data_IF_397002783217
#
_entry.id   IF_397002783217
#
_cell.length_a   1.000
_cell.length_b   1.000
_cell.length_c   1.000
_cell.angle_alpha   90.00
_cell.angle_beta   90.00
_cell.angle_gamma   90.00
#
_symmetry.space_group_name_H-M   'P 1'
#
loop_
_entity.id
_entity.type
_entity.pdbx_description
1 polymer ?
#
# COMPACT_ATOMS: atom_id res chain seq x y z
N UNK A 1 21.13 -14.71 6.19
CA UNK A 1 20.70 -14.76 4.64
C UNK A 1 19.29 -15.35 4.58
N UNK A 2 17.98 -14.77 5.23
CA UNK A 2 17.20 -15.24 5.31
C UNK A 2 16.52 -16.32 4.23
N UNK A 3 15.56 -17.20 4.64
CA UNK A 3 14.43 -18.09 4.32
C UNK A 3 14.11 -17.89 2.60
N UNK A 4 13.54 -16.55 2.60
CA UNK A 4 13.28 -15.88 1.30
C UNK A 4 14.19 -15.85 0.23
N UNK A 5 15.08 -15.96 0.73
CA UNK A 5 16.15 -15.68 -0.34
C UNK A 5 16.89 -17.13 -0.99
N UNK A 6 16.55 -17.86 -0.32
CA UNK A 6 17.12 -19.42 -0.68
C UNK A 6 15.71 -20.04 -2.02
N UNK A 7 14.90 -19.37 -1.82
CA UNK A 7 13.96 -19.88 -2.79
C UNK A 7 13.55 -19.07 -3.90
N UNK A 8 14.11 -18.05 -4.15
CA UNK A 8 14.95 -17.47 -5.25
C UNK A 8 16.05 -16.65 -5.55
N UNK A 9 16.95 -17.39 -6.28
CA UNK A 9 18.46 -16.75 -6.64
C UNK A 9 18.64 -15.69 -6.30
N UNK A 10 19.52 -15.10 -6.16
CA UNK A 10 19.61 -12.99 -5.30
C UNK A 10 19.88 -12.80 -7.31
N UNK A 11 20.13 -13.42 -8.25
CA UNK A 11 19.75 -12.36 -9.56
C UNK A 11 18.43 -12.91 -9.70
N UNK A 12 17.43 -14.04 -9.16
CA UNK A 12 15.91 -13.64 -9.97
C UNK A 12 15.28 -13.01 -8.85
N UNK A 13 15.36 -12.58 -7.61
CA UNK A 13 15.21 -11.47 -6.72
C UNK A 13 15.21 -10.27 -7.24
N UNK A 14 16.43 -9.70 -7.42
CA UNK A 14 16.91 -8.45 -8.17
C UNK A 14 15.88 -8.38 -9.28
N UNK A 15 16.24 -9.47 -10.50
CA UNK A 15 15.60 -9.27 -11.57
C UNK A 15 13.61 -9.01 -11.25
N UNK A 16 13.23 -9.29 -10.27
CA UNK A 16 11.75 -9.83 -9.75
C UNK A 16 11.48 -8.20 -9.40
N UNK A 17 12.19 -7.81 -8.51
CA UNK A 17 12.29 -6.51 -7.76
C UNK A 17 12.44 -5.06 -8.94
N UNK A 18 13.03 -5.20 -9.87
CA UNK A 18 13.49 -4.45 -10.54
C UNK A 18 12.13 -4.39 -11.69
N UNK A 19 11.58 -5.47 -12.31
CA UNK A 19 10.19 -6.03 -13.08
C UNK A 19 9.35 -4.99 -12.39
N UNK A 20 9.20 -5.21 -11.01
CA UNK A 20 8.00 -4.98 -10.08
C UNK A 20 7.99 -3.12 -10.59
N UNK A 21 9.14 -3.12 -10.07
CA UNK A 21 9.64 -1.33 -9.97
C UNK A 21 9.44 -0.76 -11.33
N UNK A 22 10.00 -1.49 -12.41
CA UNK A 22 9.28 -0.76 -13.90
C UNK A 22 7.88 -0.46 -14.05
N UNK A 23 7.04 -1.43 -13.80
CA UNK A 23 5.25 -1.03 -13.61
C UNK A 23 5.40 -0.06 -13.27
N UNK A 24 5.99 0.53 -12.31
CA UNK A 24 5.75 1.88 -12.32
C UNK A 24 6.10 3.16 -12.86
N UNK A 25 6.72 2.88 -13.70
CA UNK A 25 7.21 3.93 -14.88
C UNK A 25 6.00 4.42 -15.81
N UNK A 26 5.41 3.20 -15.87
CA UNK A 26 4.06 3.36 -16.86
C UNK A 26 3.06 4.37 -15.96
N UNK A 27 2.62 5.25 -16.94
CA UNK A 27 1.69 6.44 -16.26
C UNK A 27 0.42 5.55 -15.64
N UNK A 28 -0.36 5.87 -14.86
CA UNK A 28 -1.66 5.65 -14.19
C UNK A 28 -2.41 5.64 -15.07
N UNK A 29 -2.80 6.78 -15.67
CA UNK A 29 -3.86 7.01 -16.53
C UNK A 29 -3.85 6.26 -17.87
N UNK A 30 -2.39 5.67 -18.11
CA UNK A 30 -2.68 4.80 -19.49
C UNK A 30 -3.03 3.57 -19.24
N UNK A 31 -2.83 2.64 -17.98
CA UNK A 31 -3.43 1.84 -17.60
C UNK A 31 -4.71 1.71 -17.28
N UNK A 32 -5.07 2.41 -16.69
CA UNK A 32 -6.44 2.93 -16.39
C UNK A 32 -7.61 2.59 -17.30
N UNK A 33 -7.54 2.54 -18.70
CA UNK A 33 -8.41 2.20 -19.78
C UNK A 33 -8.39 0.65 -19.31
N UNK A 34 -7.08 -0.34 -19.89
CA UNK A 34 -7.28 -1.59 -19.72
C UNK A 34 -8.06 -2.25 -18.45
N UNK A 35 -7.71 -1.60 -17.07
CA UNK A 35 -8.44 -1.62 -15.80
C UNK A 35 -9.67 -1.55 -16.22
N UNK A 36 -10.31 -0.22 -16.51
CA UNK A 36 -11.68 0.07 -16.84
C UNK A 36 -12.19 -1.18 -17.49
N UNK A 37 -12.08 -1.83 -18.87
CA UNK A 37 -12.58 -2.69 -19.46
C UNK A 37 -12.34 -4.01 -18.53
N UNK A 38 -11.49 -4.35 -18.09
CA UNK A 38 -11.47 -5.20 -17.24
C UNK A 38 -12.86 -6.10 -16.24
N UNK A 39 -12.66 -4.54 -15.30
CA UNK A 39 -13.91 -4.72 -14.51
C UNK A 39 -15.24 -4.51 -14.89
N UNK A 40 -15.42 -3.87 -16.13
CA UNK A 40 -16.45 -3.76 -16.90
C UNK A 40 -17.12 -4.78 -17.03
N UNK A 41 -15.93 -5.88 -17.87
CA UNK A 41 -16.51 -7.35 -17.88
C UNK A 41 -16.75 -8.30 -16.56
N UNK A 42 -15.86 -8.01 -15.58
CA UNK A 42 -15.85 -8.50 -14.81
C UNK A 42 -17.66 -8.41 -13.78
N UNK A 43 -18.31 -7.27 -14.34
CA UNK A 43 -18.93 -6.49 -13.38
C UNK A 43 -18.29 -5.85 -11.93
N UNK A 44 -17.43 -5.67 -11.89
CA UNK A 44 -16.83 -5.04 -10.86
C UNK A 44 -16.72 -3.40 -10.90
N UNK A 45 -17.00 -2.45 -11.98
CA UNK A 45 -17.06 -1.28 -12.27
C UNK A 45 -18.05 -0.78 -11.41
N UNK A 46 -17.36 0.64 -11.01
CA UNK A 46 -18.85 1.01 -9.60
C UNK A 46 -18.85 0.44 -8.49
N UNK A 47 -18.16 -0.24 -7.93
CA UNK A 47 -18.10 -1.23 -6.71
C UNK A 47 -16.58 -0.79 -5.81
N UNK A 48 -16.92 -1.41 -4.49
CA UNK A 48 -15.77 -0.82 -3.79
C UNK A 48 -14.90 -1.81 -3.72
N UNK A 49 -14.80 -3.21 -4.15
CA UNK A 49 -14.54 -4.44 -4.56
C UNK A 49 -13.33 -4.28 -5.59
N UNK A 50 -13.84 -3.48 -7.12
CA UNK A 50 -13.33 -3.08 -8.08
C UNK A 50 -12.11 -1.86 -7.58
N UNK A 51 -12.30 -0.80 -6.64
CA UNK A 51 -11.24 0.03 -6.20
C UNK A 51 -10.70 -0.96 -5.08
N UNK A 52 -10.66 -1.71 -4.65
CA UNK A 52 -9.89 -2.52 -3.46
C UNK A 52 -9.45 -3.50 -4.49
N UNK A 53 -9.47 -3.57 -5.66
CA UNK A 53 -8.67 -4.66 -6.32
C UNK A 53 -7.51 -3.68 -7.30
N UNK A 54 -7.55 -2.46 -7.90
CA UNK A 54 -7.21 -1.53 -8.36
C UNK A 54 -5.92 -1.01 -7.72
N UNK A 55 -6.65 -0.32 -7.00
CA UNK A 55 -5.53 -0.14 -5.53
C UNK A 55 -4.62 -1.15 -5.12
N UNK A 56 -4.87 -2.32 -4.71
CA UNK A 56 -4.24 -3.08 -4.37
C UNK A 56 -3.06 -3.98 -5.17
N UNK A 57 -3.45 -4.00 -7.04
CA UNK A 57 -2.75 -4.46 -8.27
C UNK A 57 -1.64 -3.12 -8.25
N UNK A 58 -2.02 -2.06 -8.08
CA UNK A 58 -1.21 -0.87 -8.29
C UNK A 58 -0.44 -0.67 -7.06
N UNK A 59 -0.75 -0.94 -6.05
CA UNK A 59 -0.06 -0.26 -4.88
C UNK A 59 0.86 -1.68 -4.22
N UNK A 60 1.05 -2.83 -4.89
CA UNK A 60 1.55 -3.71 -4.35
C UNK A 60 2.90 -4.02 -4.62
N UNK A 61 3.62 -3.61 -5.97
CA UNK A 61 4.83 -3.11 -6.31
C UNK A 61 5.19 -2.52 -5.21
N UNK A 62 5.23 -1.59 -4.50
CA UNK A 62 5.99 -0.71 -3.89
C UNK A 62 5.85 -0.67 -2.54
N UNK A 63 5.09 -1.70 -2.07
CA UNK A 63 4.48 -2.15 -0.63
C UNK A 63 5.55 -3.66 -0.77
N UNK A 64 5.68 -4.19 -1.38
CA UNK A 64 6.49 -5.59 -1.58
C UNK A 64 8.61 -4.69 -1.59
N UNK A 65 8.72 -3.89 -2.47
CA UNK A 65 9.58 -3.01 -2.43
C UNK A 65 9.89 -2.52 -0.84
N UNK A 66 8.84 -1.79 -0.36
CA UNK A 66 9.31 -1.33 1.17
C UNK A 66 9.88 -2.81 2.03
N UNK A 67 8.95 -3.28 2.22
CA UNK A 67 8.87 -4.69 3.03
C UNK A 67 10.30 -5.49 2.72
N UNK A 68 10.43 -5.45 1.44
CA UNK A 68 11.74 -6.45 0.84
C UNK A 68 13.35 -5.41 1.27
N UNK A 69 13.37 -4.06 1.53
CA UNK A 69 14.39 -3.10 2.07
C UNK A 69 14.31 -3.69 3.83
N UNK A 70 13.23 -3.73 4.54
CA UNK A 70 13.15 -4.37 5.98
C UNK A 70 13.61 -5.89 5.92
N UNK A 71 13.25 -6.43 5.04
CA UNK A 71 13.38 -7.87 5.29
C UNK A 71 15.14 -8.57 4.98
N UNK A 72 15.79 -7.28 4.25
CA UNK A 72 16.92 -7.12 3.94
C UNK A 72 17.93 -7.21 5.19
N UNK A 73 17.46 -6.14 6.31
CA UNK A 73 18.43 -6.07 7.28
C UNK A 73 17.92 -7.21 8.71
N UNK A 74 17.10 -8.00 8.37
CA UNK A 74 16.24 -8.77 9.25
C UNK A 74 17.90 -10.05 9.73
N UNK A 75 17.98 -9.95 10.59
CA UNK A 75 19.47 -10.83 11.65
C UNK A 75 19.04 -12.34 10.95
N UNK A 76 20.10 -13.04 10.39
CA UNK A 76 19.72 -14.53 9.75
C UNK A 76 19.40 -15.21 11.02
N UNK A 77 20.75 -14.51 12.11
CA UNK A 77 20.77 -15.50 13.60
C UNK A 77 19.63 -16.04 14.71
N UNK A 78 18.09 -15.16 14.09
CA UNK A 78 16.97 -15.10 14.64
C UNK A 78 16.41 -16.68 13.55
N UNK A 79 16.80 -16.57 12.10
CA UNK A 79 16.16 -17.74 11.33
C UNK A 79 16.96 -18.95 11.85
N UNK A 80 18.10 -18.81 11.97
CA UNK A 80 19.14 -19.68 12.52
C UNK A 80 19.19 -20.47 13.61
N UNK A 81 18.49 -19.84 15.00
CA UNK A 81 18.43 -20.15 15.73
C UNK A 81 17.03 -20.73 15.87
N UNK A 82 16.12 -20.46 15.39
CA UNK A 82 14.59 -21.36 15.36
C UNK A 82 15.04 -22.55 14.31
N UNK A 83 15.49 -22.63 13.64
CA UNK A 83 16.18 -23.94 13.11
C UNK A 83 17.07 -24.56 13.93
N UNK A 84 17.37 -24.67 14.64
CA UNK A 84 18.32 -25.55 15.44
C UNK A 84 17.24 -25.31 16.77
N UNK A 85 16.45 -25.02 16.73
CA UNK A 85 14.82 -25.35 18.15
C UNK A 85 14.18 -26.10 17.42
N UNK A 86 14.19 -26.75 15.85
CA UNK A 86 13.28 -27.72 15.32
C UNK A 86 12.02 -26.88 14.83
N UNK A 87 11.68 -25.52 14.45
CA UNK A 87 10.75 -24.83 14.06
C UNK A 87 11.01 -25.01 12.39
N UNK A 88 9.69 -25.52 11.94
CA UNK A 88 9.51 -25.54 10.08
C UNK A 88 10.41 -24.37 10.00
N UNK A 89 9.80 -24.08 8.61
CA UNK A 89 9.86 -22.58 7.86
C UNK A 89 8.72 -21.80 8.19
N UNK A 90 7.48 -22.45 8.23
CA UNK A 90 6.12 -21.63 8.40
C UNK A 90 6.10 -21.21 9.47
N UNK A 91 6.57 -22.21 11.08
CA UNK A 91 6.46 -21.91 11.88
C UNK A 91 7.21 -20.49 12.63
N UNK A 92 8.95 -20.81 12.21
CA UNK A 92 9.81 -19.52 11.89
C UNK A 92 8.96 -18.38 11.25
N UNK A 93 8.54 -18.47 10.32
CA UNK A 93 7.75 -17.31 9.37
C UNK A 93 6.56 -16.62 10.27
N UNK A 94 5.61 -17.53 10.91
CA UNK A 94 4.40 -17.07 11.38
C UNK A 94 4.61 -16.80 12.96
N UNK A 95 6.05 -17.15 13.67
CA UNK A 95 5.61 -17.29 15.15
C UNK A 95 7.08 -16.20 15.70
N UNK A 96 8.60 -15.98 14.56
CA UNK A 96 9.17 -15.11 14.88
C UNK A 96 9.28 -13.86 13.55
N UNK A 97 9.33 -13.87 12.37
CA UNK A 97 9.43 -13.06 11.42
C UNK A 97 8.48 -12.54 11.14
N UNK A 98 7.48 -12.76 10.88
CA UNK A 98 5.43 -11.84 11.14
C UNK A 98 5.56 -10.91 12.16
N UNK A 99 5.91 -11.03 13.43
CA UNK A 99 5.58 -10.60 14.54
C UNK A 99 6.62 -9.54 14.71
N UNK A 100 7.94 -10.07 14.56
CA UNK A 100 9.15 -8.77 14.76
C UNK A 100 8.90 -7.80 13.05
N UNK A 101 8.39 -8.01 12.28
CA UNK A 101 8.21 -7.39 10.76
C UNK A 101 6.81 -6.16 11.22
N UNK A 102 5.85 -6.63 12.48
CA UNK A 102 4.87 -5.56 12.37
C UNK A 102 4.62 -4.73 12.21
N UNK A 103 5.74 -3.77 12.96
CA UNK A 103 6.21 -2.17 12.48
C UNK A 103 6.25 -1.95 10.87
N UNK A 104 6.93 -2.08 10.39
CA UNK A 104 7.21 -2.37 9.04
C UNK A 104 6.25 -2.56 7.81
N UNK A 105 5.04 -3.54 8.54
CA UNK A 105 4.23 -3.75 8.00
C UNK A 105 2.99 -3.08 7.99
N UNK A 106 3.20 -2.47 9.17
CA UNK A 106 2.13 -1.13 9.47
C UNK A 106 2.75 -0.27 8.80
N UNK A 107 3.38 -0.05 8.26
CA UNK A 107 4.54 1.38 8.25
C UNK A 107 4.10 1.08 6.06
N UNK A 108 4.49 0.23 6.24
CA UNK A 108 3.92 -0.51 3.96
C UNK A 108 2.26 -0.31 4.17
N UNK A 109 1.61 -0.62 5.09
CA UNK A 109 -0.13 -0.64 5.14
C UNK A 109 -0.45 0.84 5.41
N UNK A 110 0.51 1.64 6.14
CA UNK A 110 0.58 2.93 6.23
C UNK A 110 0.08 4.24 4.86
N UNK A 111 1.53 3.93 4.06
CA UNK A 111 1.77 4.32 3.05
C UNK A 111 0.84 4.09 1.70
N UNK A 112 0.52 2.66 1.76
CA UNK A 112 -0.56 2.45 0.61
C UNK A 112 -2.32 2.74 0.86
N UNK A 113 -2.53 2.92 2.32
CA UNK A 113 -3.78 3.24 2.33
C UNK A 113 -3.49 5.11 2.15
N UNK A 114 -2.36 6.11 2.44
CA UNK A 114 -2.32 7.50 2.05
C UNK A 114 -2.50 7.71 1.08
N UNK A 115 -1.80 6.37 -0.05
CA UNK A 115 -1.61 6.72 -1.29
C UNK A 115 -3.06 6.40 -1.66
N UNK A 116 -4.00 5.63 -1.41
CA UNK A 116 -5.22 4.95 -2.58
C UNK A 116 -5.81 5.89 -2.12
N UNK A 117 -6.16 7.18 -0.21
CA UNK A 117 -6.74 7.74 0.12
C UNK A 117 -6.97 9.48 -0.89
N UNK A 118 -5.65 9.62 -0.91
CA UNK A 118 -5.27 11.00 -1.41
C UNK A 118 -5.38 10.89 -3.06
N UNK A 119 -5.55 9.09 -3.36
CA UNK A 119 -6.04 9.55 -5.37
C UNK A 119 -7.34 9.70 -5.80
N UNK A 120 -7.22 10.89 -6.64
CA UNK A 120 -8.35 10.83 -7.09
C UNK A 120 -8.93 10.74 -8.79
N UNK A 121 -7.70 10.44 -9.73
CA UNK A 121 -7.66 9.62 -11.22
C UNK A 121 -8.53 8.39 -11.09
N UNK A 122 -8.25 7.75 -9.94
CA UNK A 122 -8.28 5.99 -10.47
C UNK A 122 -9.98 5.85 -9.61
N UNK A 123 -10.28 6.67 -8.57
CA UNK A 123 -11.72 6.93 -7.79
C UNK A 123 -12.59 7.67 -9.55
N UNK A 124 -11.88 8.68 -9.77
CA UNK A 124 -12.89 9.22 -10.73
C UNK A 124 -13.33 8.52 -11.81
N UNK A 125 -12.47 7.77 -12.48
CA UNK A 125 -12.66 6.78 -13.83
C UNK A 125 -13.07 5.51 -13.42
N UNK A 126 -13.33 5.03 -12.56
CA UNK A 126 -13.52 3.87 -12.25
C UNK A 126 -14.93 3.98 -11.19
N UNK A 127 -15.39 4.77 -10.66
CA UNK A 127 -16.70 5.35 -10.20
C UNK A 127 -17.31 6.52 -10.75
N UNK A 128 -18.84 5.90 -10.92
CA UNK A 128 -19.63 6.43 -11.19
C UNK A 128 -21.43 7.26 -10.54
N UNK A 129 -20.88 6.30 -9.48
CA UNK A 129 -22.29 6.64 -8.51
C UNK A 129 -21.81 7.64 -7.35
N UNK A 130 -22.59 8.11 -6.65
CA UNK A 130 -22.14 8.99 -5.39
C UNK A 130 -22.10 7.20 -4.28
N UNK A 131 -23.03 6.36 -4.32
CA UNK A 131 -22.18 4.76 -3.46
C UNK A 131 -21.12 4.07 -3.45
N UNK A 132 -20.39 4.57 -4.57
CA UNK A 132 -19.43 4.11 -4.84
C UNK A 132 -17.82 5.05 -4.47
N UNK A 133 -18.65 6.38 -5.01
CA UNK A 133 -17.04 7.46 -4.61
C UNK A 133 -16.52 7.32 -3.33
N UNK A 134 -15.08 7.66 -3.66
CA UNK A 134 -13.81 8.13 -2.86
C UNK A 134 -14.16 9.25 -2.31
N UNK A 135 -13.24 9.61 -1.21
CA UNK A 135 -13.65 10.88 -0.70
C UNK A 135 -13.15 12.06 -1.51
N UNK A 136 -11.94 11.66 -1.68
CA UNK A 136 -11.59 12.41 -3.09
C UNK A 136 -12.26 12.89 -4.34
N UNK A 137 -13.22 12.42 -4.65
CA UNK A 137 -14.14 12.42 -5.47
C UNK A 137 -15.64 13.04 -4.98
N UNK A 138 -15.94 12.57 -4.04
CA UNK A 138 -16.65 13.79 -3.25
C UNK A 138 -16.55 14.76 -3.48
N UNK A 139 -14.96 15.20 -2.88
CA UNK A 139 -14.70 16.76 -2.64
C UNK A 139 -14.65 17.43 -4.55
N UNK A 140 -14.13 16.93 -5.04
CA UNK A 140 -14.02 17.54 -6.54
C UNK A 140 -15.48 17.60 -7.22
N UNK A 141 -16.42 16.52 -7.29
CA UNK A 141 -17.55 16.93 -6.81
C UNK A 141 -18.65 17.90 -6.63
N UNK A 142 -18.22 17.96 -5.20
CA UNK A 142 -18.71 19.43 -4.72
C UNK A 142 -18.25 21.09 -5.20
N UNK A 143 -17.25 20.88 -5.82
CA UNK A 143 -17.12 21.90 -6.42
C UNK A 143 -17.47 22.03 -8.60
N UNK A 144 -18.61 21.08 -9.02
CA UNK A 144 -19.08 20.89 -10.00
C UNK A 144 -19.64 23.15 -10.17
N UNK A 145 -19.41 23.42 -11.51
CA UNK A 145 -19.97 24.71 -11.63
C UNK A 145 -21.25 24.88 -11.63
N UNK A 146 -22.03 23.29 -12.19
CA UNK A 146 -23.40 23.43 -12.88
C UNK A 146 -24.33 23.60 -11.50
N UNK A 147 -23.48 23.29 -10.50
CA UNK A 147 -24.82 23.63 -8.98
C UNK A 147 -24.20 24.43 -7.93
N UNK A 148 -24.75 25.25 -7.31
CA UNK A 148 -24.33 25.77 -6.39
C UNK A 148 -23.60 25.25 -5.31
N UNK A 149 -22.41 25.68 -5.48
CA UNK A 149 -21.13 25.10 -4.11
C UNK A 149 -22.07 24.59 -2.68
N UNK A 150 -21.90 22.99 -2.49
CA UNK A 150 -21.87 23.44 -0.88
C UNK A 150 -21.61 23.24 -0.05
N UNK A 151 -21.37 24.07 0.51
CA UNK A 151 -19.98 25.19 1.36
C UNK A 151 -19.83 24.12 2.22
N UNK A 152 -21.03 23.62 3.00
CA UNK A 152 -21.71 22.52 3.92
C UNK A 152 -20.39 21.41 3.69
N UNK A 153 -21.11 20.80 2.43
CA UNK A 153 -20.55 19.61 2.39
C UNK A 153 -18.86 19.79 1.86
N UNK A 154 -18.39 20.60 1.14
CA UNK A 154 -17.17 20.88 0.76
C UNK A 154 -16.35 21.14 2.28
N UNK A 155 -16.99 21.87 3.03
CA UNK A 155 -15.66 21.59 4.06
C UNK A 155 -16.07 20.39 5.34
N UNK A 156 -17.04 19.87 5.11
CA UNK A 156 -17.10 18.35 6.13
C UNK A 156 -16.52 17.30 6.13
N UNK A 157 -16.52 17.15 4.08
CA UNK A 157 -15.21 16.17 3.32
C UNK A 157 -14.01 16.72 3.32
N UNK A 158 -13.66 17.76 3.54
CA UNK A 158 -12.53 18.45 3.39
C UNK A 158 -11.81 18.25 4.71
N UNK A 159 -12.46 18.58 5.45
CA UNK A 159 -12.03 18.00 6.93
C UNK A 159 -11.70 16.76 7.22
N UNK A 160 -12.84 15.66 6.79
CA UNK A 160 -12.68 14.68 6.96
C UNK A 160 -11.39 13.83 6.09
N UNK A 161 -11.52 14.65 4.80
CA UNK A 161 -10.29 14.04 3.72
C UNK A 161 -8.60 14.41 4.63
N UNK A 162 -8.68 15.72 5.45
CA UNK A 162 -7.77 16.27 5.80
C UNK A 162 -7.17 15.27 7.37
N UNK A 163 -8.20 15.31 8.46
CA UNK A 163 -8.24 14.56 9.24
C UNK A 163 -7.81 12.88 9.49
N UNK A 164 -7.90 11.88 8.95
CA UNK A 164 -7.88 11.11 8.55
C UNK A 164 -6.38 10.67 8.24
N UNK A 165 -5.46 11.01 7.22
CA UNK A 165 -4.09 11.16 7.03
C UNK A 165 -3.41 11.33 8.60
N UNK A 166 -4.25 12.66 8.68
CA UNK A 166 -3.22 13.55 9.79
C UNK A 166 -3.12 12.43 10.85
N UNK A 167 -4.08 11.77 11.49
CA UNK A 167 -4.16 10.94 12.90
C UNK A 167 -3.85 9.85 12.22
N UNK A 168 -3.64 8.85 11.44
CA UNK A 168 -2.71 8.40 10.49
C UNK A 168 -1.47 8.45 10.83
N UNK A 169 -0.83 9.75 10.45
CA UNK A 169 0.74 9.84 10.35
C UNK A 169 0.72 9.98 11.77
N UNK A 170 0.29 10.61 12.77
CA UNK A 170 -0.03 10.83 14.24
C UNK A 170 0.41 9.55 14.94
N UNK A 171 -0.20 8.40 14.88
CA UNK A 171 -0.43 7.52 15.37
C UNK A 171 0.70 6.49 14.69
N UNK A 172 1.22 6.91 13.45
CA UNK A 172 2.37 6.11 12.98
C UNK A 172 3.83 6.50 13.32
N UNK A 173 3.59 7.92 13.75
CA UNK A 173 5.35 8.42 14.08
C UNK A 173 5.74 7.91 14.87
N UNK A 174 5.52 7.28 15.90
CA UNK A 174 6.02 6.61 16.82
C UNK A 174 7.10 5.42 16.20
N UNK A 175 6.01 4.32 15.41
CA UNK A 175 6.42 3.38 14.53
C UNK A 175 7.74 3.77 14.16
N UNK A 176 7.43 4.99 12.65
CA UNK A 176 8.62 5.35 11.74
C UNK A 176 9.72 5.29 12.66
N UNK A 177 9.54 6.31 13.46
CA UNK A 177 10.99 7.31 13.95
C UNK A 177 11.45 5.99 15.12
N UNK A 178 11.09 4.96 15.37
CA UNK A 178 11.57 3.75 16.04
C UNK A 178 12.60 2.71 15.15
N UNK A 179 11.90 2.93 13.86
CA UNK A 179 12.46 2.03 13.04
C UNK A 179 13.64 3.27 12.11
N UNK A 180 13.80 4.33 11.93
CA UNK A 180 14.69 5.22 11.32
C UNK A 180 15.86 5.05 12.46
N UNK A 181 15.94 5.02 13.61
CA UNK A 181 16.87 5.65 14.58
C UNK A 181 17.84 3.99 14.98
N UNK A 182 17.26 3.07 14.74
CA UNK A 182 17.87 1.52 14.41
C UNK A 182 18.55 1.81 13.40
N UNK A 183 18.80 1.98 12.10
CA UNK A 183 19.30 2.29 11.39
C UNK A 183 20.39 2.82 11.34
N UNK A 184 20.11 3.83 11.94
CA UNK A 184 21.43 5.60 12.17
C UNK A 184 22.07 5.22 13.15
N UNK A 185 22.07 3.97 14.18
CA UNK A 185 22.80 3.38 14.99
C UNK A 185 24.17 2.59 14.49
N UNK A 186 23.63 2.44 13.33
CA UNK A 186 24.45 0.59 12.81
C UNK A 186 25.93 1.43 11.51
N UNK A 187 26.06 3.21 11.36
CA UNK A 187 26.84 3.54 10.65
C UNK A 187 27.99 4.18 11.98
#
# INVERSE_FOLDING_TARGET
>A
MGSLSRFVGRRARRTLLLALLTTRMIPVVSILIPIYLGLQRLQLLNTRTGLILTYGGLLLPFVIWILEGFYRGFPAELEEAAAIDGCSRLRTFTRIVLPLSTNSLFAAGAFAFIASWSDFIVGLVLTTSEAAWPISVVLAQSLNPISEPSWGLLNSAGLIAALVPAVMAFVLRRTVMRGMLSGALKG
#
